data_IF_929356407140
#
_entry.id   IF_929356407140
#
_cell.length_a   1.000
_cell.length_b   1.000
_cell.length_c   1.000
_cell.angle_alpha   90.00
_cell.angle_beta   90.00
_cell.angle_gamma   90.00
#
_symmetry.space_group_name_H-M   'P 1'
#
loop_
_entity.id
_entity.type
_entity.pdbx_description
1 polymer ?
#
# COMPACT_ATOMS: atom_id res chain seq x y z
N UNK A 1 39.55 35.47 21.81
CA UNK A 1 38.56 35.62 20.07
C UNK A 1 38.68 34.44 19.86
N UNK A 2 37.48 33.44 20.24
CA UNK A 2 36.46 33.00 19.15
C UNK A 2 36.75 32.39 17.96
N UNK A 3 36.41 31.25 17.50
CA UNK A 3 34.91 30.37 17.52
C UNK A 3 35.29 29.16 17.46
N UNK A 4 33.94 28.42 18.83
CA UNK A 4 33.25 27.33 18.28
C UNK A 4 32.71 27.51 17.01
N UNK A 5 32.81 26.15 15.87
CA UNK A 5 32.31 24.84 16.44
C UNK A 5 31.49 23.92 14.84
N UNK A 6 31.11 22.82 15.57
CA UNK A 6 29.96 22.26 14.85
C UNK A 6 30.52 21.72 13.46
N UNK A 7 31.05 20.02 13.33
CA UNK A 7 30.89 19.81 12.13
C UNK A 7 30.79 17.94 11.81
N UNK A 8 30.48 17.32 13.52
CA UNK A 8 30.11 16.24 13.65
C UNK A 8 28.73 15.27 14.27
N UNK A 9 27.61 16.25 13.82
CA UNK A 9 26.33 16.50 14.54
C UNK A 9 25.21 15.47 13.38
N UNK A 10 25.56 15.68 11.64
CA UNK A 10 24.27 15.20 11.14
C UNK A 10 24.46 13.50 10.90
N UNK A 11 25.53 12.47 10.87
CA UNK A 11 25.54 11.40 10.36
C UNK A 11 24.93 10.83 11.96
N UNK A 12 25.87 10.79 13.20
CA UNK A 12 25.41 10.29 14.03
C UNK A 12 23.92 10.77 14.83
N UNK A 13 23.23 11.84 14.28
CA UNK A 13 21.62 12.40 14.69
C UNK A 13 20.87 11.02 13.87
N UNK A 14 21.17 11.11 12.58
CA UNK A 14 20.64 9.94 11.65
C UNK A 14 20.47 8.41 12.28
N UNK A 15 21.72 8.08 12.76
CA UNK A 15 22.15 7.00 13.15
C UNK A 15 20.98 6.38 14.37
N UNK A 16 20.88 8.04 15.72
CA UNK A 16 20.21 8.42 16.77
C UNK A 16 18.66 8.08 16.78
N UNK A 17 18.12 8.66 15.95
CA UNK A 17 16.76 8.34 15.14
C UNK A 17 16.54 7.28 14.99
N UNK A 18 17.37 6.45 13.90
CA UNK A 18 16.89 5.09 13.62
C UNK A 18 17.51 3.99 14.80
N UNK A 19 18.45 4.55 15.63
CA UNK A 19 18.34 3.13 16.62
C UNK A 19 17.60 3.08 17.88
N UNK A 20 16.10 4.32 17.72
CA UNK A 20 15.43 3.54 18.41
C UNK A 20 13.96 3.73 17.69
N UNK A 21 13.69 3.44 16.47
CA UNK A 21 12.65 2.78 16.02
C UNK A 21 13.21 1.92 15.68
N UNK A 22 12.19 1.47 17.12
CA UNK A 22 11.76 -0.04 17.56
C UNK A 22 10.89 -0.70 16.42
N UNK A 23 11.50 -1.97 16.02
CA UNK A 23 11.19 -2.45 14.87
C UNK A 23 10.24 -3.29 15.37
N UNK A 24 9.61 -3.58 16.85
CA UNK A 24 8.15 -4.27 17.05
C UNK A 24 7.27 -3.89 16.69
N UNK A 25 7.09 -3.10 15.91
CA UNK A 25 5.45 -3.56 14.75
C UNK A 25 6.03 -4.24 13.78
N UNK A 26 6.15 -5.76 14.31
CA UNK A 26 5.93 -7.14 13.44
C UNK A 26 4.55 -7.07 12.72
N UNK A 27 4.58 -6.95 11.13
CA UNK A 27 3.13 -6.95 10.95
C UNK A 27 2.88 -8.57 11.20
N UNK A 28 1.63 -8.45 12.09
CA UNK A 28 0.72 -9.21 12.67
C UNK A 28 0.10 -10.23 11.70
N UNK A 29 0.22 -10.43 10.31
CA UNK A 29 -0.01 -11.45 9.67
C UNK A 29 -1.33 -11.34 9.62
N UNK A 30 -2.21 -10.69 9.84
CA UNK A 30 -3.83 -10.60 10.12
C UNK A 30 -4.33 -10.07 8.38
N UNK A 31 -3.34 -10.12 7.64
CA UNK A 31 -3.78 -10.04 6.50
C UNK A 31 -2.60 -10.10 5.11
N UNK A 32 -3.19 -10.31 4.38
CA UNK A 32 -1.73 -11.15 3.26
C UNK A 32 -0.78 -9.70 2.97
N UNK A 33 0.08 -9.76 2.61
CA UNK A 33 1.56 -9.08 2.23
C UNK A 33 1.11 -9.25 1.03
N UNK A 34 1.75 -7.97 0.12
CA UNK A 34 1.92 -8.35 -1.55
C UNK A 34 3.02 -9.37 -2.02
N UNK A 35 2.67 -10.46 -2.83
CA UNK A 35 4.11 -10.80 -3.78
C UNK A 35 4.77 -9.44 -4.23
N UNK A 36 6.23 -9.93 -4.12
CA UNK A 36 6.63 -9.34 -5.25
C UNK A 36 6.30 -9.46 -7.04
N UNK A 37 6.48 -8.14 -7.41
CA UNK A 37 6.48 -7.93 -8.65
C UNK A 37 6.59 -8.73 -10.00
N UNK A 38 6.24 -9.79 -10.38
CA UNK A 38 6.58 -10.45 -11.63
C UNK A 38 6.84 -9.64 -12.55
N UNK A 39 7.57 -10.43 -13.35
CA UNK A 39 8.44 -9.38 -14.22
C UNK A 39 7.30 -9.74 -15.31
N UNK A 40 6.12 -10.42 -16.11
CA UNK A 40 5.27 -10.10 -16.73
C UNK A 40 4.07 -9.68 -15.93
N UNK A 41 3.91 -8.75 -15.19
CA UNK A 41 2.76 -8.74 -14.50
C UNK A 41 1.99 -7.56 -15.63
N UNK A 42 0.38 -8.06 -15.62
CA UNK A 42 -0.38 -7.02 -16.40
C UNK A 42 -0.49 -5.51 -15.41
N UNK A 43 -0.52 -4.69 -16.24
CA UNK A 43 -0.86 -3.42 -15.66
C UNK A 43 -2.57 -3.41 -15.67
N UNK A 44 -2.89 -3.11 -14.70
CA UNK A 44 -4.22 -2.10 -13.97
C UNK A 44 -4.12 -1.10 -14.46
N UNK A 45 -5.66 -0.39 -14.99
CA UNK A 45 -5.66 0.79 -14.98
C UNK A 45 -6.51 1.50 -14.05
N UNK A 46 -5.80 2.55 -13.31
CA UNK A 46 -6.16 3.40 -12.01
C UNK A 46 -6.77 4.34 -12.20
N UNK A 47 -7.77 4.98 -11.64
CA UNK A 47 -8.92 5.99 -11.88
C UNK A 47 -9.00 6.66 -10.35
N UNK A 48 -8.57 7.89 -10.58
CA UNK A 48 -8.61 8.89 -9.24
C UNK A 48 -10.05 8.98 -8.78
N UNK A 49 -11.30 8.78 -9.74
CA UNK A 49 -12.80 8.96 -9.55
C UNK A 49 -13.44 8.37 -8.38
N UNK A 50 -13.80 8.78 -7.07
CA UNK A 50 -14.19 8.39 -6.15
C UNK A 50 -15.43 7.14 -6.30
N UNK A 51 -15.55 6.50 -5.66
CA UNK A 51 -16.75 5.25 -5.70
C UNK A 51 -17.63 5.19 -4.74
N UNK A 52 -19.06 5.76 -4.87
CA UNK A 52 -19.68 5.84 -3.62
C UNK A 52 -20.21 4.44 -3.28
N UNK A 53 -20.51 4.96 -1.85
CA UNK A 53 -20.90 3.33 -1.33
C UNK A 53 -20.36 2.04 -1.43
N UNK A 54 -19.14 1.82 -0.73
CA UNK A 54 -18.32 0.57 -1.29
C UNK A 54 -18.62 0.04 -0.23
N UNK A 55 -18.21 -1.41 0.19
CA UNK A 55 -18.13 -2.07 1.16
C UNK A 55 -16.21 -2.90 0.81
N UNK A 56 -15.82 -3.05 1.92
CA UNK A 56 -14.43 -3.96 1.96
C UNK A 56 -14.89 -5.31 2.05
N UNK A 57 -14.36 -5.98 1.45
CA UNK A 57 -14.62 -7.58 1.40
C UNK A 57 -13.13 -8.37 1.95
N UNK A 58 -11.90 -7.56 1.14
CA UNK A 58 -10.97 -8.05 1.94
C UNK A 58 -9.80 -7.04 1.92
N UNK A 59 -8.74 -6.90 2.46
CA UNK A 59 -7.34 -6.13 2.19
C UNK A 59 -5.85 -6.34 2.54
N UNK A 60 -5.22 -6.11 2.47
CA UNK A 60 -3.32 -6.29 2.56
C UNK A 60 -2.80 -5.80 3.44
N UNK A 61 -1.89 -5.98 3.99
CA UNK A 61 -1.29 -5.36 5.43
C UNK A 61 -1.32 -4.48 4.91
N UNK A 62 -0.88 -3.18 5.97
CA UNK A 62 -0.46 -1.70 5.72
C UNK A 62 0.46 -1.33 6.04
N UNK A 63 1.27 -2.48 6.18
CA UNK A 63 2.77 -2.30 7.01
C UNK A 63 3.72 -1.35 5.28
N UNK A 64 3.30 -1.63 4.23
CA UNK A 64 3.34 -0.84 3.26
C UNK A 64 2.80 0.28 2.95
N UNK A 65 3.91 1.69 2.45
CA UNK A 65 3.34 3.00 1.84
C UNK A 65 2.16 2.95 1.14
N UNK A 66 1.95 1.66 0.07
CA UNK A 66 0.83 1.20 -0.42
C UNK A 66 -0.03 0.41 0.03
N UNK A 67 -1.29 -0.32 0.17
CA UNK A 67 -2.17 -0.84 0.60
C UNK A 67 -3.34 -1.11 -0.86
N UNK A 68 -3.60 -2.48 -0.40
CA UNK A 68 -5.27 -2.60 -1.06
C UNK A 68 -5.82 -2.80 -0.36
N UNK A 69 -7.62 -2.95 -1.33
CA UNK A 69 -8.65 -3.17 -0.13
C UNK A 69 -9.31 -3.88 -1.97
N UNK A 70 -9.92 -4.96 -1.50
CA UNK A 70 -10.94 -5.23 -2.72
C UNK A 70 -12.22 -5.20 -1.71
N UNK A 71 -12.93 -4.73 -2.96
CA UNK A 71 -14.15 -3.46 -2.57
C UNK A 71 -15.46 -4.05 -3.50
N UNK A 72 -16.57 -4.08 -2.59
CA UNK A 72 -18.00 -4.34 -3.24
C UNK A 72 -19.17 -3.18 -3.34
N UNK A 73 -19.61 -2.55 -4.68
CA UNK A 73 -20.12 -1.70 -5.03
C UNK A 73 -21.74 -2.15 -5.95
N UNK A 74 -22.35 -2.33 -5.21
CA UNK A 74 -23.96 -2.90 -5.91
C UNK A 74 -23.74 -3.31 -6.20
N UNK A 75 -22.90 -4.79 -6.77
CA UNK A 75 -22.90 -6.03 -7.10
C UNK A 75 -22.11 -6.07 -8.02
N UNK A 76 -20.95 -5.15 -8.14
CA UNK A 76 -19.97 -5.10 -8.96
C UNK A 76 -18.43 -4.76 -8.17
N UNK A 77 -17.62 -5.31 -8.15
CA UNK A 77 -16.17 -5.70 -7.87
C UNK A 77 -15.24 -4.70 -8.26
N UNK A 78 -13.95 -4.63 -7.45
CA UNK A 78 -13.12 -3.68 -7.49
C UNK A 78 -12.13 -3.58 -6.99
N UNK A 79 -11.02 -3.34 -6.82
CA UNK A 79 -9.80 -2.79 -5.79
C UNK A 79 -9.45 -1.64 -5.74
N UNK A 80 -9.28 -1.12 -4.67
CA UNK A 80 -9.13 0.26 -3.93
C UNK A 80 -7.55 0.49 -3.63
N UNK A 81 -6.85 1.01 -3.98
CA UNK A 81 -5.17 1.02 -3.69
C UNK A 81 -5.06 2.46 -3.27
N UNK A 82 -4.50 2.43 -1.85
CA UNK A 82 -4.38 3.20 -1.22
C UNK A 82 -2.75 3.67 -0.87
N UNK A 83 -2.44 4.78 -1.26
CA UNK A 83 -1.00 5.23 -0.92
C UNK A 83 -0.81 6.69 0.14
N UNK A 84 -0.25 5.90 1.62
CA UNK A 84 0.06 6.91 2.41
C UNK A 84 1.09 7.55 2.13
N UNK A 85 0.27 8.75 1.96
CA UNK A 85 0.89 10.33 1.60
C UNK A 85 -0.21 11.06 2.46
N UNK A 86 0.65 12.48 2.48
CA UNK A 86 -0.26 13.57 3.10
C UNK A 86 -0.56 14.62 2.19
N UNK A 87 -1.68 14.91 1.64
CA UNK A 87 -2.82 14.11 1.48
C UNK A 87 -2.93 12.87 1.65
N UNK A 88 -3.94 11.46 1.51
CA UNK A 88 -3.83 9.87 1.07
C UNK A 88 -4.30 9.97 -0.60
N UNK A 89 -3.14 9.26 -1.36
CA UNK A 89 -4.11 9.35 -2.47
C UNK A 89 -4.94 8.16 -2.51
N UNK A 90 -5.91 7.82 -3.13
CA UNK A 90 -6.96 6.74 -3.46
C UNK A 90 -7.26 6.91 -4.57
N UNK A 91 -7.04 5.54 -5.37
CA UNK A 91 -7.13 5.26 -6.75
C UNK A 91 -8.19 3.80 -6.60
N UNK A 92 -8.72 4.02 -7.91
CA UNK A 92 -9.66 2.55 -8.36
C UNK A 92 -9.28 2.02 -9.42
N UNK A 93 -9.79 0.53 -9.26
CA UNK A 93 -10.11 -0.03 -10.67
C UNK A 93 -11.38 -1.34 -10.54
N UNK A 94 -11.83 -1.36 -11.67
CA UNK A 94 -12.85 -2.55 -11.66
C UNK A 94 -14.02 -2.12 -12.35
N UNK A 95 -15.18 -2.51 -11.72
CA UNK A 95 -16.34 -2.50 -12.82
C UNK A 95 -16.62 -4.17 -12.72
N UNK A 96 -16.15 -5.11 -12.35
CA UNK A 96 -16.35 -6.34 -13.04
C UNK A 96 -17.00 -7.38 -12.03
N UNK A 97 -17.87 -8.43 -12.60
CA UNK A 97 -18.37 -9.94 -11.91
C UNK A 97 -17.53 -9.85 -10.56
N UNK A 98 -17.61 -10.90 -9.55
CA UNK A 98 -17.61 -10.77 -8.40
C UNK A 98 -15.99 -11.87 -8.74
N UNK A 99 -16.21 -13.12 -9.73
CA UNK A 99 -15.36 -14.22 -10.19
C UNK A 99 -13.79 -13.59 -10.98
N UNK A 100 -14.34 -12.38 -11.77
CA UNK A 100 -13.02 -11.96 -12.39
C UNK A 100 -12.78 -10.72 -11.33
N UNK A 101 -13.20 -9.92 -10.75
CA UNK A 101 -12.73 -9.57 -9.35
C UNK A 101 -11.65 -10.30 -8.30
N UNK A 102 -12.35 -11.39 -7.96
CA UNK A 102 -11.52 -12.48 -7.00
C UNK A 102 -9.94 -13.03 -8.23
N UNK A 103 -10.27 -12.93 -9.42
CA UNK A 103 -9.07 -13.51 -10.14
C UNK A 103 -7.79 -12.32 -9.77
N UNK A 104 -8.64 -11.07 -10.18
CA UNK A 104 -7.67 -10.05 -10.17
C UNK A 104 -7.28 -9.36 -8.69
N UNK A 105 -7.49 -9.41 -8.03
CA UNK A 105 -7.14 -9.64 -6.51
C UNK A 105 -6.18 -10.61 -6.37
N UNK A 106 -6.36 -12.16 -6.58
CA UNK A 106 -5.41 -12.91 -6.83
C UNK A 106 -4.09 -12.59 -7.43
N UNK A 107 -4.03 -12.08 -8.73
CA UNK A 107 -3.10 -11.77 -9.01
C UNK A 107 -2.33 -10.54 -9.01
N UNK A 108 -2.75 -9.34 -7.71
CA UNK A 108 -2.49 -8.18 -7.17
C UNK A 108 -1.37 -8.82 -5.89
N UNK A 109 -2.17 -10.09 -5.78
CA UNK A 109 -1.71 -10.70 -4.37
C UNK A 109 -0.13 -11.55 -4.92
N UNK A 110 -0.29 -12.25 -5.65
CA UNK A 110 0.75 -12.83 -6.38
C UNK A 110 1.76 -12.27 -7.48
N UNK A 111 1.31 -10.98 -7.59
CA UNK A 111 2.20 -9.96 -8.16
C UNK A 111 2.07 -10.29 -9.74
N UNK A 112 0.94 -11.25 -10.20
CA UNK A 112 0.83 -10.74 -11.58
C UNK A 112 0.14 -10.02 -11.88
N UNK A 113 -0.04 -9.08 -11.64
CA UNK A 113 -1.14 -7.67 -11.32
C UNK A 113 -0.12 -6.60 -10.30
N UNK A 114 -0.44 -5.17 -11.38
CA UNK A 114 0.07 -3.95 -10.48
C UNK A 114 -0.87 -2.54 -11.04
#
# INVERSE_FOLDING_TARGET
MTRRREGDSGERIMARLLDGYDTDYACTDLAPHLGPRQARYRPLHWDPVPRDRTRVVRYTCCCAATYYEFISMGGSYGIRKIVQSDPPQVLYTGGWTRDVGELWWMRLLTGEAR
#
